data_IF_017436157793
#
_entry.id   IF_017436157793
#
_cell.length_a   1.000
_cell.length_b   1.000
_cell.length_c   1.000
_cell.angle_alpha   90.00
_cell.angle_beta   90.00
_cell.angle_gamma   90.00
#
_symmetry.space_group_name_H-M   'P 1'
#
loop_
_entity.id
_entity.type
_entity.pdbx_description
1 polymer ?
#
# COMPACT_ATOMS: atom_id res chain seq x y z
N UNK A 1 3.24 6.16 -2.32
CA UNK A 1 2.34 4.38 -3.18
C UNK A 1 0.59 5.22 -2.93
N UNK A 2 0.12 4.48 -4.23
CA UNK A 2 -1.03 4.82 -4.42
C UNK A 2 -1.88 3.42 -4.93
N UNK A 3 -2.99 3.84 -3.76
CA UNK A 3 -3.70 2.54 -3.89
C UNK A 3 -5.32 2.84 -4.22
N UNK A 4 -6.02 2.59 -6.05
CA UNK A 4 -6.60 2.85 -6.66
C UNK A 4 -7.75 1.95 -6.74
N UNK A 5 -8.96 2.08 -6.96
CA UNK A 5 -10.13 1.27 -7.20
C UNK A 5 -11.11 2.10 -8.68
N UNK A 6 -11.74 1.03 -9.48
CA UNK A 6 -12.52 1.41 -10.40
C UNK A 6 -13.47 2.30 -9.71
N UNK A 7 -14.04 2.80 -10.14
CA UNK A 7 -16.23 3.46 -10.02
C UNK A 7 -16.68 3.27 -11.36
N UNK A 8 -17.94 2.99 -11.17
CA UNK A 8 -19.01 2.37 -12.15
C UNK A 8 -19.25 3.74 -13.17
N UNK A 9 -19.14 5.22 -12.97
CA UNK A 9 -18.97 6.16 -13.44
C UNK A 9 -17.36 6.06 -14.53
N UNK A 10 -16.37 5.46 -14.62
CA UNK A 10 -15.31 4.86 -15.52
C UNK A 10 -14.10 5.78 -14.67
N UNK A 11 -14.63 6.56 -13.53
CA UNK A 11 -13.71 7.26 -12.36
C UNK A 11 -12.74 6.09 -11.69
N UNK A 12 -11.70 7.01 -11.14
CA UNK A 12 -10.74 6.01 -10.28
C UNK A 12 -10.98 6.89 -9.05
N UNK A 13 -10.95 5.81 -7.67
CA UNK A 13 -11.11 6.43 -6.29
C UNK A 13 -10.05 6.20 -5.99
N UNK A 14 -9.26 7.14 -5.34
CA UNK A 14 -7.68 6.94 -4.46
C UNK A 14 -8.09 6.46 -2.98
N UNK A 15 -7.90 5.19 -2.76
CA UNK A 15 -8.38 5.43 -1.39
C UNK A 15 -7.09 5.85 -0.60
N UNK A 16 -5.57 5.71 -0.82
CA UNK A 16 -4.68 6.18 -0.36
C UNK A 16 -3.73 7.06 -1.64
N UNK A 17 -3.75 8.39 -1.81
CA UNK A 17 -3.12 8.91 -2.44
C UNK A 17 -2.01 9.43 -2.32
N UNK A 18 -0.55 9.15 -3.18
CA UNK A 18 0.62 9.53 -3.00
C UNK A 18 1.66 9.44 -1.39
N UNK A 19 0.94 8.22 -0.36
CA UNK A 19 1.34 8.59 0.54
C UNK A 19 3.33 7.71 0.57
N UNK A 20 3.94 8.27 1.07
CA UNK A 20 5.39 7.32 1.19
C UNK A 20 6.07 7.76 3.11
N UNK A 21 6.20 6.41 3.18
CA UNK A 21 6.87 6.16 4.73
C UNK A 21 8.22 5.51 4.38
N UNK A 22 8.90 5.76 5.93
CA UNK A 22 10.31 4.90 6.36
C UNK A 22 9.99 4.55 7.47
N UNK A 23 10.38 3.62 7.88
CA UNK A 23 10.66 2.57 9.45
C UNK A 23 11.92 2.19 9.52
N UNK A 24 12.64 2.74 9.97
CA UNK A 24 14.64 2.65 11.03
C UNK A 24 14.31 1.06 11.54
N UNK A 25 15.47 -0.19 11.14
CA UNK A 25 15.82 -0.49 12.22
C UNK A 25 15.41 -0.01 13.59
N UNK A 26 14.54 -1.14 14.55
CA UNK A 26 14.05 -0.58 16.37
C UNK A 26 13.09 0.14 16.26
N UNK A 27 12.38 0.78 14.97
CA UNK A 27 11.43 2.28 14.84
C UNK A 27 10.19 1.64 15.41
N UNK A 28 9.45 2.29 15.73
CA UNK A 28 7.27 2.09 15.62
C UNK A 28 7.12 3.08 15.04
N UNK A 29 6.08 2.60 14.11
CA UNK A 29 5.45 4.08 13.42
C UNK A 29 4.18 3.60 13.41
N UNK A 30 3.54 4.32 14.04
CA UNK A 30 1.96 4.69 14.58
C UNK A 30 1.20 5.63 13.41
N UNK A 31 -0.06 4.76 12.88
CA UNK A 31 -0.44 5.28 11.74
C UNK A 31 -1.61 5.80 12.62
N UNK A 32 -2.23 7.29 12.83
CA UNK A 32 -3.22 8.00 13.07
C UNK A 32 -3.99 8.10 11.74
N UNK A 33 -5.56 8.58 12.86
CA UNK A 33 -6.81 9.26 11.79
C UNK A 33 -8.40 8.38 12.02
N UNK A 34 -8.97 9.60 11.37
CA UNK A 34 -10.33 9.33 11.39
C UNK A 34 -10.61 8.06 10.71
N UNK A 35 -12.14 7.52 10.91
CA UNK A 35 -12.60 6.08 10.04
C UNK A 35 -12.67 6.64 8.79
N UNK A 36 -12.55 5.51 7.95
CA UNK A 36 -12.25 5.67 6.29
C UNK A 36 -11.39 6.45 5.79
N UNK A 37 -10.12 6.88 6.69
CA UNK A 37 -9.08 7.96 6.07
C UNK A 37 -7.98 7.08 5.42
N UNK A 38 -8.26 5.93 5.19
CA UNK A 38 -7.06 4.74 4.08
C UNK A 38 -5.67 3.88 5.55
N UNK A 39 -5.74 4.52 6.59
CA UNK A 39 -5.38 3.55 7.35
C UNK A 39 -5.20 1.67 6.71
N UNK A 40 -6.05 1.34 7.21
CA UNK A 40 -6.65 0.00 6.92
C UNK A 40 -6.44 -0.40 5.48
N UNK A 41 -6.33 0.35 4.28
CA UNK A 41 -6.12 0.46 3.10
C UNK A 41 -4.64 -0.04 2.87
N UNK A 42 -3.79 1.00 3.59
CA UNK A 42 -2.68 0.96 3.58
C UNK A 42 -2.30 0.48 4.07
N UNK A 43 -2.13 -0.27 5.59
CA UNK A 43 -1.68 -1.46 5.69
C UNK A 43 -1.79 -3.00 4.99
N UNK A 44 -2.91 -3.36 4.71
CA UNK A 44 -3.16 -4.51 3.92
C UNK A 44 -2.13 -4.65 2.85
N UNK A 45 -2.14 -2.97 2.11
CA UNK A 45 -1.58 -2.74 1.10
C UNK A 45 0.29 -3.16 1.36
N UNK A 46 0.98 -2.67 2.26
CA UNK A 46 2.11 -3.56 2.43
C UNK A 46 2.05 -4.83 2.53
N UNK A 47 0.97 -5.30 2.99
CA UNK A 47 0.60 -7.29 2.53
C UNK A 47 0.90 -7.98 1.64
N UNK A 48 0.89 -6.87 0.33
CA UNK A 48 0.22 -7.56 -0.56
C UNK A 48 -1.62 -7.88 -0.62
N UNK A 49 -2.55 -7.42 0.56
CA UNK A 49 -3.64 -7.69 0.48
C UNK A 49 -4.99 -6.68 0.05
N UNK A 50 -4.60 -5.92 -1.25
CA UNK A 50 -6.18 -4.99 -1.37
C UNK A 50 -6.66 -5.87 -1.95
N UNK A 51 -7.86 -5.20 -1.41
CA UNK A 51 -9.42 -5.90 -1.83
C UNK A 51 -9.40 -5.88 -3.39
N UNK A 52 -9.86 -6.95 -3.92
CA UNK A 52 -10.52 -6.48 -5.66
C UNK A 52 -11.97 -6.08 -5.41
N UNK A 53 -11.73 -5.05 -6.50
CA UNK A 53 -11.20 -4.44 -7.68
C UNK A 53 -10.06 -3.34 -7.56
N UNK A 54 -9.71 -3.46 -6.44
CA UNK A 54 -8.70 -2.19 -5.96
C UNK A 54 -7.17 -3.05 -6.52
N UNK A 55 -6.32 -1.85 -6.84
CA UNK A 55 -4.49 -1.94 -6.82
C UNK A 55 -3.51 -1.25 -6.36
N UNK A 56 -2.61 -1.94 -5.88
CA UNK A 56 -1.61 -0.47 -5.63
C UNK A 56 -1.52 -0.19 -7.13
N UNK A 57 -1.52 0.86 -7.55
CA UNK A 57 -1.67 1.86 -8.64
C UNK A 57 -0.13 2.23 -9.08
N UNK A 58 0.25 3.07 -8.24
CA UNK A 58 1.90 3.46 -8.37
C UNK A 58 2.54 3.43 -6.63
N UNK A 59 3.86 3.49 -6.73
CA UNK A 59 4.72 3.27 -5.62
C UNK A 59 5.58 1.60 -5.67
N UNK A 60 5.89 1.01 -4.34
CA UNK A 60 6.63 0.23 -4.31
C UNK A 60 7.15 0.69 -2.78
N UNK A 61 7.22 -0.92 -2.92
CA UNK A 61 7.61 -1.62 -0.87
C UNK A 61 9.23 -1.86 -0.57
N UNK A 62 10.49 -1.32 -0.24
CA UNK A 62 11.59 -2.04 -0.28
C UNK A 62 11.52 -2.36 1.47
N UNK A 63 12.33 -3.58 1.58
CA UNK A 63 12.83 -3.98 2.92
C UNK A 63 14.16 -4.64 2.81
N UNK A 64 15.32 -3.63 4.08
CA UNK A 64 16.53 -4.05 3.91
C UNK A 64 17.39 -3.85 2.35
N UNK A 65 16.34 -3.03 1.79
CA UNK A 65 17.43 -2.42 0.36
C UNK A 65 16.93 -3.36 -0.95
N UNK A 66 16.29 -4.04 -0.61
CA UNK A 66 15.71 -4.77 -2.09
C UNK A 66 13.94 -4.23 -2.20
N UNK A 67 13.92 -4.17 -3.34
CA UNK A 67 12.53 -3.75 -3.72
C UNK A 67 11.32 -5.09 -3.48
N UNK A 68 10.22 -5.00 -2.76
CA UNK A 68 9.71 -6.66 -2.32
C UNK A 68 8.40 -6.83 -2.95
N UNK A 69 8.04 -5.45 -3.77
CA UNK A 69 6.44 -5.62 -4.32
C UNK A 69 6.08 -6.09 -5.35
N UNK A 70 7.40 -6.12 -6.49
CA UNK A 70 7.42 -6.64 -7.87
C UNK A 70 7.97 -8.19 -7.45
N UNK A 71 8.11 -8.56 -6.52
CA UNK A 71 9.08 -10.42 -6.22
C UNK A 71 8.03 -11.08 -6.40
N UNK A 72 8.04 -12.17 -6.96
CA UNK A 72 7.05 -13.66 -6.43
C UNK A 72 7.34 -14.36 -5.02
N UNK A 73 6.60 -15.04 -5.04
CA UNK A 73 6.59 -15.93 -3.65
C UNK A 73 7.84 -16.68 -3.62
N UNK A 74 8.27 -17.22 -4.93
CA UNK A 74 9.93 -17.79 -4.84
C UNK A 74 10.67 -16.70 -4.42
N UNK A 75 11.26 -15.59 -4.97
CA UNK A 75 11.77 -14.77 -5.03
C UNK A 75 11.76 -13.49 -3.63
N UNK A 76 10.61 -14.16 -2.58
CA UNK A 76 10.30 -13.77 -1.51
C UNK A 76 10.99 -14.68 0.30
N UNK A 77 11.32 -16.37 -0.57
CA UNK A 77 11.52 -17.08 0.18
C UNK A 77 13.06 -17.29 0.59
#
# INVERSE_FOLDING_TARGET
MRISFPRDDGGVFHAVDGVSLSVGAGETLGIVGESGSGKTMLALSLLGLVPQPGKVSEGGISLLGYEISRMNEKELA
#
